data_IF_618679098893
#
_entry.id   IF_618679098893
#
_cell.length_a   1.000
_cell.length_b   1.000
_cell.length_c   1.000
_cell.angle_alpha   90.00
_cell.angle_beta   90.00
_cell.angle_gamma   90.00
#
_symmetry.space_group_name_H-M   'P 1'
#
loop_
_entity.id
_entity.type
_entity.pdbx_description
1 polymer ?
#
# COMPACT_ATOMS: atom_id res chain seq x y z
N UNK A 1 13.60 -19.43 13.99
CA UNK A 1 14.65 -18.83 14.20
C UNK A 1 15.62 -19.10 12.71
N UNK A 2 16.13 -17.94 12.51
CA UNK A 2 17.17 -18.06 11.21
C UNK A 2 18.66 -17.90 11.68
N UNK A 3 19.69 -18.78 11.28
CA UNK A 3 21.18 -18.66 11.63
C UNK A 3 21.87 -17.39 10.87
N UNK A 4 21.24 -16.87 10.30
CA UNK A 4 21.52 -15.89 8.96
C UNK A 4 20.95 -14.32 9.69
N UNK A 5 19.64 -14.42 9.99
CA UNK A 5 19.61 -13.13 10.94
C UNK A 5 20.53 -13.62 12.31
N UNK A 6 20.27 -14.38 12.60
CA UNK A 6 21.16 -13.92 13.88
C UNK A 6 22.53 -13.54 13.61
N UNK A 7 23.17 -14.31 12.95
CA UNK A 7 24.73 -13.53 12.13
C UNK A 7 24.82 -11.85 11.90
N UNK A 8 23.51 -11.64 11.52
CA UNK A 8 23.17 -10.01 11.00
C UNK A 8 23.12 -9.04 12.23
N UNK A 9 22.08 -9.63 13.29
CA UNK A 9 22.17 -8.95 14.68
C UNK A 9 23.46 -8.72 15.62
N UNK A 10 23.96 -10.28 15.96
CA UNK A 10 25.23 -10.16 16.76
C UNK A 10 26.56 -9.06 15.28
N UNK A 11 26.67 -9.08 14.29
CA UNK A 11 27.19 -7.94 13.31
C UNK A 11 27.02 -6.48 13.71
N UNK A 12 25.47 -6.50 13.60
CA UNK A 12 24.88 -5.25 14.08
C UNK A 12 25.30 -4.80 15.14
N UNK A 13 25.13 -5.92 16.19
CA UNK A 13 25.46 -5.20 18.09
C UNK A 13 27.19 -4.89 17.66
N UNK A 14 27.99 -5.64 17.39
CA UNK A 14 29.49 -5.87 17.09
C UNK A 14 30.06 -4.80 16.56
N UNK A 15 29.80 -4.57 15.37
CA UNK A 15 29.86 -3.04 14.31
C UNK A 15 29.40 -1.46 14.77
N UNK A 16 28.24 -1.33 15.79
CA UNK A 16 27.39 0.03 15.66
C UNK A 16 26.94 -0.18 17.06
N UNK A 17 26.90 -1.48 18.47
CA UNK A 17 26.98 -1.12 19.39
C UNK A 17 27.28 -0.24 20.16
N UNK A 18 28.72 0.36 19.96
CA UNK A 18 29.01 1.47 20.38
C UNK A 18 28.99 3.17 19.82
N UNK A 19 27.73 3.07 18.65
CA UNK A 19 27.75 3.97 18.17
C UNK A 19 26.36 4.88 18.74
N UNK A 20 27.01 6.11 18.90
CA UNK A 20 25.44 7.11 20.07
C UNK A 20 23.96 7.02 18.91
N UNK A 21 23.01 6.27 20.22
CA UNK A 21 21.99 6.31 19.19
C UNK A 21 21.60 4.88 18.64
N UNK A 22 22.38 4.38 18.62
CA UNK A 22 22.48 2.80 18.08
C UNK A 22 21.41 2.42 18.79
N UNK A 23 21.90 1.67 19.87
CA UNK A 23 20.99 1.04 21.26
C UNK A 23 22.01 -0.30 20.84
N UNK A 24 21.42 -1.60 20.80
CA UNK A 24 21.11 -2.57 20.82
C UNK A 24 20.22 -3.69 20.34
N UNK A 25 20.57 -4.34 19.54
CA UNK A 25 19.31 -5.92 18.79
C UNK A 25 19.39 -7.06 19.54
N UNK A 26 18.52 -7.59 19.91
CA UNK A 26 18.47 -9.10 20.11
C UNK A 26 19.31 -10.24 19.41
N UNK A 27 19.75 -10.82 19.84
CA UNK A 27 20.93 -11.71 18.71
C UNK A 27 19.97 -13.44 19.06
N UNK A 28 18.61 -13.35 18.86
CA UNK A 28 18.08 -14.83 18.88
C UNK A 28 17.45 -15.41 17.62
N UNK A 29 18.06 -14.93 16.34
CA UNK A 29 17.93 -15.46 15.24
C UNK A 29 16.58 -14.79 14.26
N UNK A 30 15.37 -14.50 15.58
CA UNK A 30 14.51 -13.99 15.02
C UNK A 30 14.31 -12.25 14.23
N UNK A 31 13.88 -12.46 12.91
CA UNK A 31 13.14 -11.75 12.22
C UNK A 31 12.68 -10.71 13.05
N UNK A 32 12.00 -9.28 12.82
CA UNK A 32 11.17 -8.35 13.51
C UNK A 32 11.50 -7.01 14.08
N UNK A 33 10.83 -6.17 14.46
CA UNK A 33 11.12 -4.20 14.42
C UNK A 33 12.26 -4.20 15.05
N UNK A 34 12.65 -4.57 16.02
CA UNK A 34 14.05 -4.39 16.79
C UNK A 34 15.56 -4.80 15.57
N UNK A 35 15.47 -5.74 14.57
CA UNK A 35 16.23 -6.21 13.90
C UNK A 35 16.47 -4.73 12.44
N UNK A 36 14.80 -4.74 12.30
CA UNK A 36 14.93 -3.89 11.41
C UNK A 36 15.23 -2.34 11.61
N UNK A 37 15.20 -1.89 12.69
CA UNK A 37 15.65 -0.94 13.26
C UNK A 37 17.07 -0.68 13.69
N UNK A 38 17.41 -1.82 14.04
CA UNK A 38 19.25 -2.67 13.53
C UNK A 38 20.04 -1.72 12.53
N UNK A 39 18.86 -2.71 11.67
CA UNK A 39 19.51 -2.26 9.99
C UNK A 39 19.49 -0.74 9.50
N UNK A 40 18.51 -0.61 9.57
CA UNK A 40 17.96 1.31 9.60
C UNK A 40 18.95 1.99 10.50
N UNK A 41 18.92 2.12 11.28
CA UNK A 41 19.58 2.94 12.65
C UNK A 41 21.59 2.92 11.77
N UNK A 42 21.98 1.53 11.34
CA UNK A 42 23.12 1.26 10.79
C UNK A 42 23.04 2.29 9.49
N UNK A 43 22.27 1.98 8.47
CA UNK A 43 21.82 2.59 7.57
C UNK A 43 22.50 3.94 7.80
N UNK A 44 21.70 4.95 8.44
CA UNK A 44 21.62 6.08 9.02
C UNK A 44 23.28 6.94 9.19
N UNK A 45 23.72 6.01 10.28
CA UNK A 45 25.22 5.78 10.44
C UNK A 45 26.26 6.00 9.87
N UNK A 46 26.32 5.06 8.21
CA UNK A 46 26.85 5.11 7.07
C UNK A 46 26.58 6.00 6.28
N UNK A 47 25.50 6.53 6.28
CA UNK A 47 25.13 7.85 5.47
C UNK A 47 25.38 9.50 6.35
N UNK A 48 26.16 9.15 7.07
CA UNK A 48 26.78 10.26 8.31
C UNK A 48 25.51 11.00 8.45
N UNK A 49 24.48 10.35 9.10
CA UNK A 49 23.25 10.96 10.11
C UNK A 49 23.41 10.87 11.55
N UNK A 50 23.83 11.46 12.60
CA UNK A 50 24.42 11.87 13.74
C UNK A 50 23.18 11.49 14.70
N UNK A 51 21.83 12.16 14.49
CA UNK A 51 20.21 11.83 15.21
C UNK A 51 19.47 10.80 14.79
N UNK A 52 19.85 9.05 14.73
CA UNK A 52 19.74 8.09 14.44
C UNK A 52 18.35 7.96 15.20
N UNK A 53 17.13 6.92 13.96
CA UNK A 53 16.02 7.17 14.39
C UNK A 53 15.35 5.88 13.64
N UNK A 54 14.35 5.24 14.29
CA UNK A 54 13.79 4.07 14.03
C UNK A 54 12.90 4.18 12.41
N UNK A 55 12.77 4.83 11.67
CA UNK A 55 12.15 5.34 10.65
C UNK A 55 13.31 5.63 9.26
N UNK A 56 13.16 5.06 8.02
CA UNK A 56 13.28 5.68 6.93
C UNK A 56 12.74 6.65 6.02
N UNK A 57 12.96 7.77 6.90
CA UNK A 57 12.71 8.91 6.27
C UNK A 57 13.46 9.60 5.39
N UNK A 58 12.75 11.02 4.62
CA UNK A 58 13.14 12.09 3.53
C UNK A 58 14.74 11.96 3.38
N UNK A 59 15.29 12.05 4.39
CA UNK A 59 17.04 12.45 4.48
C UNK A 59 17.54 11.36 4.49
N UNK A 60 17.48 10.20 4.72
CA UNK A 60 17.91 9.21 4.88
C UNK A 60 18.00 8.42 3.65
N UNK A 61 16.76 8.52 2.54
CA UNK A 61 16.47 8.30 1.28
C UNK A 61 17.47 9.29 0.21
N UNK A 62 17.26 10.38 0.11
CA UNK A 62 18.20 11.27 -0.14
C UNK A 62 19.53 11.24 -0.20
N UNK A 63 19.96 11.19 1.01
CA UNK A 63 21.32 10.53 1.40
C UNK A 63 21.37 9.20 0.61
N UNK A 64 20.62 8.54 0.75
CA UNK A 64 21.21 6.89 -0.20
C UNK A 64 21.18 7.66 -1.83
N UNK A 65 20.49 7.95 -2.04
CA UNK A 65 20.40 7.64 -3.43
C UNK A 65 21.68 8.63 -3.89
N UNK A 66 22.04 9.69 -3.44
CA UNK A 66 23.27 10.96 -3.96
C UNK A 66 24.66 9.66 -3.46
N UNK A 67 24.44 8.81 -2.58
CA UNK A 67 25.90 8.53 -1.97
C UNK A 67 26.16 6.61 -2.66
N UNK A 68 25.06 6.35 -2.44
CA UNK A 68 25.23 4.65 -2.77
C UNK A 68 24.48 4.17 -3.77
N UNK A 69 22.94 4.82 -4.30
CA UNK A 69 22.40 3.76 -5.12
C UNK A 69 22.91 3.54 -6.63
N UNK A 70 23.85 5.06 -7.10
CA UNK A 70 24.81 4.34 -8.72
C UNK A 70 26.08 3.34 -8.29
N UNK A 71 26.30 3.64 -6.85
CA UNK A 71 27.60 2.57 -6.45
C UNK A 71 27.59 0.97 -6.04
N UNK A 72 26.24 0.97 -5.44
CA UNK A 72 25.90 -0.38 -5.37
C UNK A 72 25.78 -1.16 -6.14
N UNK A 73 26.59 -2.11 -6.94
CA UNK A 73 26.26 -3.32 -8.14
C UNK A 73 27.72 -4.13 -7.79
N UNK A 74 27.62 -5.66 -8.40
CA UNK A 74 28.56 -6.52 -8.64
C UNK A 74 30.01 -5.97 -8.31
N UNK A 75 30.56 -6.40 -7.15
CA UNK A 75 31.75 -6.17 -6.74
C UNK A 75 32.22 -5.17 -5.72
N UNK A 76 31.14 -4.24 -5.99
CA UNK A 76 31.36 -3.05 -4.50
C UNK A 76 31.07 -3.66 -3.07
N UNK A 77 32.18 -3.18 -2.46
CA UNK A 77 32.25 -3.62 -0.81
C UNK A 77 32.10 -2.44 0.07
N UNK A 78 30.93 -2.93 0.83
CA UNK A 78 30.81 -1.73 1.92
C UNK A 78 30.11 -1.97 3.19
N UNK A 79 29.97 -1.71 4.55
CA UNK A 79 29.02 -2.53 5.22
C UNK A 79 27.61 -2.46 4.96
N UNK A 80 27.11 -1.21 3.98
CA UNK A 80 25.88 -0.96 3.31
C UNK A 80 25.76 -2.04 2.69
N UNK A 81 26.34 -2.77 2.20
CA UNK A 81 25.95 -3.99 0.93
C UNK A 81 25.74 -5.00 2.61
N UNK A 82 26.49 -5.47 3.28
CA UNK A 82 25.95 -6.24 4.69
C UNK A 82 24.35 -5.73 5.42
N UNK A 83 24.39 -4.80 5.12
CA UNK A 83 22.56 -3.91 5.71
C UNK A 83 22.13 -4.34 4.70
N UNK A 84 22.25 -4.73 3.23
CA UNK A 84 21.15 -4.86 1.94
C UNK A 84 21.08 -6.44 2.32
N UNK A 85 21.95 -7.55 2.53
CA UNK A 85 22.41 -9.02 3.03
C UNK A 85 21.30 -8.88 4.04
N UNK A 86 21.95 -8.69 4.82
CA UNK A 86 21.00 -8.56 6.32
C UNK A 86 19.36 -8.35 5.97
N UNK A 87 18.78 -7.41 5.64
CA UNK A 87 17.54 -6.76 4.90
C UNK A 87 17.48 -8.28 4.71
N UNK A 88 17.55 -8.69 3.43
CA UNK A 88 16.99 -9.85 2.71
C UNK A 88 16.84 -11.14 3.59
N UNK A 89 18.05 -11.65 4.24
CA UNK A 89 17.62 -12.45 5.20
C UNK A 89 16.75 -12.01 6.49
N UNK A 90 16.02 -11.06 6.77
CA UNK A 90 15.01 -10.34 7.88
C UNK A 90 13.84 -10.42 6.78
N UNK A 91 13.86 -10.37 5.02
CA UNK A 91 12.68 -10.88 4.33
C UNK A 91 12.08 -12.11 4.36
N UNK A 92 13.38 -12.91 4.48
CA UNK A 92 13.15 -14.60 4.27
C UNK A 92 13.80 -14.62 2.41
N UNK A 93 14.45 -14.13 1.15
CA UNK A 93 14.54 -13.76 0.50
C UNK A 93 16.61 -14.22 0.47
N UNK A 94 16.79 -14.98 0.33
CA UNK A 94 18.28 -15.76 0.15
C UNK A 94 19.10 -15.00 -0.66
N UNK A 95 20.59 -14.19 -0.07
CA UNK A 95 21.21 -13.20 -1.02
C UNK A 95 22.59 -14.25 -1.32
N UNK A 96 22.73 -15.40 -0.25
CA UNK A 96 23.32 -16.28 -0.48
C UNK A 96 24.94 -16.10 0.48
N UNK A 97 24.58 -14.58 0.41
CA UNK A 97 25.98 -14.04 0.91
C UNK A 97 25.70 -12.91 2.75
N UNK A 98 26.66 -12.97 3.27
CA UNK A 98 26.75 -12.28 4.39
C UNK A 98 28.32 -11.34 4.74
N UNK A 99 28.75 -11.24 3.06
CA UNK A 99 30.51 -10.92 3.14
C UNK A 99 30.19 -9.70 3.16
N UNK A 100 29.68 -8.47 2.93
CA UNK A 100 29.33 -7.37 2.67
C UNK A 100 30.07 -7.15 0.90
N UNK A 101 30.24 -7.86 0.41
CA UNK A 101 30.48 -8.04 -1.02
C UNK A 101 28.98 -7.65 -1.65
N UNK A 102 29.07 -6.72 -2.63
CA UNK A 102 27.38 -6.84 -3.30
C UNK A 102 27.53 -8.08 -4.49
N UNK A 103 27.56 -9.02 -4.16
CA UNK A 103 27.61 -10.17 -5.16
C UNK A 103 26.61 -10.77 -6.48
N UNK A 104 26.66 -11.62 -7.24
CA UNK A 104 25.70 -11.86 -7.93
C UNK A 104 24.23 -12.22 -7.58
N UNK A 105 24.63 -13.16 -6.25
CA UNK A 105 23.67 -13.67 -5.29
C UNK A 105 22.59 -12.39 -5.25
N UNK A 106 22.93 -11.62 -4.15
CA UNK A 106 22.99 -10.37 -3.66
C UNK A 106 22.09 -9.19 -5.07
N UNK A 107 22.73 -9.41 -6.20
CA UNK A 107 21.77 -8.86 -7.04
C UNK A 107 20.33 -9.64 -7.52
N UNK A 108 20.67 -11.00 -7.48
CA UNK A 108 19.74 -11.79 -7.82
C UNK A 108 18.52 -11.29 -6.58
N UNK A 109 18.85 -11.55 -5.41
CA UNK A 109 17.70 -11.29 -4.58
C UNK A 109 17.19 -9.71 -4.47
N UNK A 110 17.99 -9.04 -4.93
CA UNK A 110 17.45 -7.28 -5.55
C UNK A 110 16.07 -7.58 -6.47
N UNK A 111 16.44 -8.14 -7.50
CA UNK A 111 15.61 -8.77 -8.83
C UNK A 111 14.15 -9.56 -8.27
N UNK A 112 14.04 -10.49 -7.10
CA UNK A 112 13.68 -11.34 -6.80
C UNK A 112 12.53 -10.17 -5.54
N UNK A 113 12.89 -9.32 -4.78
CA UNK A 113 12.37 -8.34 -4.12
C UNK A 113 11.47 -8.01 -4.90
N UNK A 114 12.13 -6.88 -5.88
CA UNK A 114 11.34 -6.35 -7.57
C UNK A 114 10.15 -7.06 -7.95
N UNK A 115 10.60 -8.16 -8.13
CA UNK A 115 9.30 -9.27 -8.99
C UNK A 115 8.50 -9.37 -7.91
N UNK A 116 8.38 -9.78 -6.59
CA UNK A 116 7.67 -9.90 -5.82
C UNK A 116 6.21 -8.90 -5.25
N UNK A 117 7.36 -7.45 -5.16
CA UNK A 117 6.59 -6.32 -4.80
C UNK A 117 6.26 -6.02 -5.89
N UNK A 118 5.88 -6.88 -7.63
CA UNK A 118 5.43 -5.97 -8.45
C UNK A 118 6.13 -4.89 -9.01
N UNK A 119 7.41 -4.75 -8.59
CA UNK A 119 8.08 -3.39 -9.58
C UNK A 119 8.61 -3.40 -10.68
N UNK A 120 8.49 -2.24 -11.81
CA UNK A 120 8.37 -2.52 -13.04
C UNK A 120 9.97 -2.18 -13.56
N UNK A 121 11.17 -2.13 -12.67
CA UNK A 121 12.05 -2.00 -13.07
C UNK A 121 12.54 -3.80 -12.41
N UNK A 122 13.42 -4.20 -13.23
CA UNK A 122 13.97 -5.65 -13.30
C UNK A 122 15.52 -5.49 -13.21
N UNK A 123 16.05 -4.36 -13.05
CA UNK A 123 17.50 -4.61 -13.00
C UNK A 123 17.72 -4.89 -11.25
N UNK A 124 18.63 -5.22 -11.32
CA UNK A 124 19.70 -5.49 -9.56
C UNK A 124 19.82 -4.25 -9.26
N UNK A 125 19.55 -2.62 -9.64
CA UNK A 125 19.46 -1.34 -9.00
C UNK A 125 19.06 -0.90 -7.75
N UNK A 126 19.33 -0.86 -6.17
CA UNK A 126 19.06 -0.34 -5.47
C UNK A 126 18.94 0.97 -5.28
N UNK A 127 17.81 1.40 -5.19
CA UNK A 127 17.58 2.85 -5.04
C UNK A 127 16.78 3.12 -3.81
N UNK A 128 16.41 4.40 -3.43
CA UNK A 128 16.26 4.90 -2.28
C UNK A 128 14.14 4.24 -1.76
N UNK A 129 13.87 3.68 -2.75
CA UNK A 129 12.68 2.98 -2.28
C UNK A 129 12.75 1.72 -2.22
N UNK A 130 13.57 0.86 -3.08
CA UNK A 130 13.79 -0.31 -2.68
C UNK A 130 14.49 -0.47 -1.54
N UNK A 131 15.45 0.39 -0.94
CA UNK A 131 16.67 0.28 0.47
C UNK A 131 15.04 0.42 1.63
N UNK A 132 14.50 1.09 1.27
CA UNK A 132 13.05 1.65 1.98
C UNK A 132 12.52 0.18 1.82
N UNK A 133 11.82 -0.47 1.07
CA UNK A 133 11.23 -1.92 1.10
C UNK A 133 11.54 -2.30 1.53
N UNK A 134 13.25 -2.86 1.73
CA UNK A 134 13.60 -3.81 2.26
C UNK A 134 13.87 -3.89 3.83
N UNK A 135 13.90 -2.26 3.92
CA UNK A 135 14.33 -2.12 5.52
C UNK A 135 12.85 -1.64 6.63
N UNK A 136 11.54 -2.59 5.95
CA UNK A 136 10.61 -2.25 6.83
C UNK A 136 10.44 -3.57 7.36
N UNK A 137 9.04 -3.58 8.12
CA UNK A 137 8.04 -5.60 8.27
C UNK A 137 6.91 -5.43 6.97
N UNK A 138 7.09 -4.75 5.90
CA UNK A 138 6.06 -4.90 4.69
C UNK A 138 6.57 -6.50 4.10
N UNK A 139 5.59 -7.62 4.12
CA UNK A 139 5.96 -8.66 3.18
C UNK A 139 5.66 -8.46 1.84
N UNK A 140 6.40 -9.36 0.69
CA UNK A 140 5.55 -8.90 -0.75
C UNK A 140 5.93 -10.13 -1.32
N UNK A 141 5.50 -11.19 -0.06
CA UNK A 141 5.10 -12.69 -0.80
C UNK A 141 3.57 -12.67 -0.27
N UNK A 142 2.60 -13.89 -0.72
CA UNK A 142 1.45 -14.13 -0.18
C UNK A 142 1.72 -14.52 0.82
N UNK A 143 0.96 -13.99 1.87
CA UNK A 143 1.19 -14.47 3.32
C UNK A 143 0.01 -15.54 3.88
N UNK A 144 0.32 -16.63 4.92
CA UNK A 144 -0.87 -17.35 5.28
C UNK A 144 -2.85 -16.74 5.43
N UNK A 145 -3.33 -17.42 4.80
CA UNK A 145 -4.77 -16.31 4.76
C UNK A 145 -5.07 -15.08 3.88
N UNK A 146 -3.62 -15.26 3.49
CA UNK A 146 -3.96 -14.06 2.36
C UNK A 146 -4.62 -14.23 0.70
N UNK A 147 -4.87 -13.59 -0.42
CA UNK A 147 -5.98 -13.93 -1.41
C UNK A 147 -4.54 -13.57 -2.37
N UNK A 148 -4.50 -14.31 -3.36
CA UNK A 148 -3.63 -14.50 -4.46
C UNK A 148 -4.56 -13.02 -5.71
N UNK A 149 -5.18 -13.06 -5.80
CA UNK A 149 -5.72 -11.96 -6.57
C UNK A 149 -5.53 -10.32 -5.57
N UNK A 150 -5.75 -10.60 -4.89
CA UNK A 150 -5.23 -9.31 -3.61
C UNK A 150 -3.59 -8.91 -3.93
N UNK A 151 -2.88 -9.88 -3.72
CA UNK A 151 -1.54 -10.09 -4.03
C UNK A 151 -1.17 -9.56 -5.31
N UNK A 152 -1.90 -9.98 -6.50
CA UNK A 152 -1.93 -9.62 -7.99
C UNK A 152 -2.19 -8.29 -8.14
N UNK A 153 -3.23 -7.90 -7.00
CA UNK A 153 -3.74 -5.87 -7.45
C UNK A 153 -2.42 -5.63 -6.67
N UNK A 154 -2.23 -5.73 -5.44
CA UNK A 154 -1.12 -4.72 -4.79
C UNK A 154 0.15 -4.99 -5.83
N UNK A 155 0.43 -6.09 -6.03
CA UNK A 155 1.74 -6.03 -7.21
C UNK A 155 1.29 -4.89 -8.86
N UNK A 156 0.36 -4.95 -9.11
CA UNK A 156 0.01 -4.09 -10.46
C UNK A 156 -0.17 -2.65 -9.77
N UNK A 157 -0.54 -2.41 -8.60
CA UNK A 157 -1.05 -1.17 -7.93
C UNK A 157 0.62 -0.57 -7.87
N UNK A 158 1.93 -1.17 -7.52
CA UNK A 158 3.16 -1.09 -7.35
C UNK A 158 3.66 -0.84 -8.52
N UNK A 159 3.06 -1.81 -9.37
CA UNK A 159 3.83 -1.43 -10.78
C UNK A 159 3.47 -0.13 -11.41
N UNK A 160 1.93 0.20 -11.42
CA UNK A 160 1.94 1.18 -11.96
C UNK A 160 1.67 2.90 -11.63
N UNK A 161 1.75 2.59 -9.93
CA UNK A 161 1.49 3.69 -9.13
C UNK A 161 2.72 4.25 -8.20
N UNK A 162 4.02 3.26 -8.28
CA UNK A 162 5.24 3.58 -7.30
C UNK A 162 5.18 4.82 -7.08
N UNK A 163 5.49 6.08 -7.97
CA UNK A 163 5.84 7.37 -8.05
C UNK A 163 4.50 8.28 -7.21
N UNK A 164 3.34 7.32 -6.37
CA UNK A 164 2.84 8.01 -5.91
C UNK A 164 2.07 7.58 -4.96
N UNK A 165 2.56 6.07 -4.39
CA UNK A 165 2.43 5.36 -3.12
C UNK A 165 4.26 5.18 -2.77
N UNK A 166 5.41 5.40 -3.55
CA UNK A 166 6.45 4.32 -3.48
C UNK A 166 5.66 2.93 -3.48
N UNK A 167 6.83 2.05 -2.75
CA UNK A 167 6.47 0.60 -2.35
C UNK A 167 5.40 0.04 -1.33
N UNK A 168 4.58 -0.29 -1.50
CA UNK A 168 3.51 -1.44 -0.63
C UNK A 168 3.56 -2.51 -0.27
N UNK A 169 3.24 -3.07 0.54
CA UNK A 169 3.18 -4.87 0.88
C UNK A 169 2.33 -5.58 -0.14
N UNK A 170 2.68 -6.57 -1.11
CA UNK A 170 2.56 -7.29 -1.60
C UNK A 170 2.10 -8.89 -1.26
N UNK A 171 1.26 -8.85 0.24
CA UNK A 171 0.81 -10.26 1.17
C UNK A 171 -0.39 -10.06 0.90
N UNK A 172 -1.30 -10.64 -0.36
CA UNK A 172 -2.81 -10.60 -0.31
C UNK A 172 -3.17 -10.41 0.58
N UNK A 173 -3.49 -8.88 1.38
CA UNK A 173 -4.12 -8.85 2.40
C UNK A 173 -4.86 -7.27 2.36
N UNK A 174 -6.06 -7.04 1.77
CA UNK A 174 -6.37 -5.80 1.83
C UNK A 174 -6.81 -4.81 3.14
N UNK A 175 -5.93 -4.14 3.52
CA UNK A 175 -5.94 -2.92 4.20
C UNK A 175 -5.67 -1.43 3.95
N UNK A 176 -5.46 -0.68 4.58
CA UNK A 176 -5.55 0.88 4.90
C UNK A 176 -4.76 0.80 3.68
N UNK A 177 -3.30 0.87 3.03
CA UNK A 177 -2.50 0.94 2.38
C UNK A 177 -2.92 0.41 1.00
N UNK A 178 -2.98 -0.64 0.86
CA UNK A 178 -3.86 -0.91 -0.61
C UNK A 178 -5.65 0.04 -0.87
N UNK A 179 -6.03 0.40 0.02
CA UNK A 179 -7.35 0.83 -0.27
C UNK A 179 -6.59 2.51 -0.61
N UNK A 180 -5.68 2.73 -0.16
CA UNK A 180 -5.09 4.46 -0.13
C UNK A 180 -4.42 4.50 -1.71
N UNK A 181 -3.60 3.38 -2.08
CA UNK A 181 -3.30 3.14 -3.44
C UNK A 181 -4.34 3.09 -4.04
N UNK A 182 -5.29 2.11 -4.42
CA UNK A 182 -6.41 2.58 -5.10
C UNK A 182 -6.98 3.65 -5.29
N UNK A 183 -6.69 4.44 -4.30
CA UNK A 183 -7.70 6.31 -4.04
C UNK A 183 -6.51 6.47 -5.27
N UNK A 184 -5.37 6.52 -5.00
CA UNK A 184 -4.16 7.27 -5.66
C UNK A 184 -3.76 6.72 -7.05
N UNK A 185 -4.28 5.71 -7.61
CA UNK A 185 -4.72 4.97 -8.59
C UNK A 185 -5.70 5.89 -9.49
N UNK A 186 -7.26 6.26 -8.71
CA UNK A 186 -8.29 6.88 -9.22
C UNK A 186 -7.72 8.25 -9.22
N UNK A 187 -7.12 8.61 -8.58
CA UNK A 187 -6.57 10.30 -8.96
C UNK A 187 -5.49 10.42 -9.99
N UNK A 188 -4.53 9.54 -10.34
CA UNK A 188 -3.89 9.20 -11.44
C UNK A 188 -4.69 9.35 -12.97
N UNK A 189 -5.67 8.38 -12.81
CA UNK A 189 -6.23 8.33 -13.95
C UNK A 189 -7.22 9.51 -13.95
N UNK A 190 -7.35 10.43 -12.88
CA UNK A 190 -8.74 11.22 -12.71
C UNK A 190 -7.44 12.83 -13.42
N UNK A 191 -6.58 12.68 -14.06
CA UNK A 191 -5.31 13.49 -14.19
C UNK A 191 -4.55 14.35 -13.56
N UNK A 192 -4.41 13.81 -11.83
CA UNK A 192 -3.90 14.37 -10.51
C UNK A 192 -1.82 13.64 -11.16
N UNK A 193 -1.09 14.77 -11.09
CA UNK A 193 0.16 14.71 -10.77
C UNK A 193 0.50 13.98 -9.35
N UNK A 194 1.58 13.38 -9.19
CA UNK A 194 1.93 13.28 -7.78
C UNK A 194 2.20 14.61 -6.78
N UNK A 195 2.01 15.17 -6.96
CA UNK A 195 2.50 16.68 -6.09
C UNK A 195 0.70 17.12 -5.73
N UNK A 196 0.08 16.55 -7.01
CA UNK A 196 -1.75 17.01 -6.52
C UNK A 196 -2.01 16.27 -5.71
N UNK A 197 -2.27 14.72 -6.18
CA UNK A 197 -2.65 13.34 -5.40
C UNK A 197 -1.87 13.52 -3.88
N UNK A 198 -2.98 12.40 -3.33
CA UNK A 198 -3.18 12.79 -1.94
C UNK A 198 -3.72 11.60 -1.39
N UNK A 199 -4.38 10.55 -1.91
CA UNK A 199 -4.42 9.13 -1.71
C UNK A 199 -6.49 9.53 -1.02
N UNK A 200 -6.57 10.34 -0.74
CA UNK A 200 -7.72 11.36 -0.50
C UNK A 200 -9.02 11.07 -1.21
N UNK A 201 -10.20 10.56 -0.83
CA UNK A 201 -11.31 10.56 -2.15
C UNK A 201 -12.42 12.50 -1.65
N UNK A 202 -11.46 13.03 -1.64
CA UNK A 202 -11.75 14.44 -1.21
C UNK A 202 -12.25 15.54 -2.53
N UNK A 203 -13.09 16.69 -2.05
CA UNK A 203 -13.51 17.49 -3.46
C UNK A 203 -12.96 17.37 -5.05
N UNK A 204 -11.29 17.15 -4.86
CA UNK A 204 -11.10 17.16 -6.14
C UNK A 204 -11.38 15.85 -6.55
N UNK A 205 -11.33 14.88 -6.11
CA UNK A 205 -11.68 13.22 -6.86
C UNK A 205 -13.03 13.29 -6.86
N UNK A 206 -13.51 13.73 -6.14
CA UNK A 206 -15.42 13.87 -6.71
C UNK A 206 -15.71 14.97 -7.57
N UNK A 207 -15.28 15.81 -7.87
CA UNK A 207 -15.63 16.60 -9.10
C UNK A 207 -14.56 16.17 -10.27
N UNK A 208 -13.95 15.21 -10.33
CA UNK A 208 -13.14 14.13 -11.26
C UNK A 208 -13.73 12.74 -11.98
N UNK A 209 -14.46 12.43 -11.18
CA UNK A 209 -14.84 11.05 -10.38
C UNK A 209 -15.42 10.59 -12.18
N UNK A 210 -14.83 9.66 -13.08
CA UNK A 210 -15.93 9.99 -14.40
C UNK A 210 -17.11 8.68 -13.87
N UNK A 211 -17.72 8.94 -15.26
CA UNK A 211 -19.17 8.25 -15.31
C UNK A 211 -18.59 6.80 -16.33
N UNK A 212 -18.70 5.74 -15.59
CA UNK A 212 -18.14 4.52 -16.91
C UNK A 212 -19.10 3.65 -16.72
N UNK A 213 -19.36 3.17 -17.96
CA UNK A 213 -20.83 2.20 -18.76
C UNK A 213 -19.62 0.88 -19.34
N UNK A 214 -20.60 0.13 -19.69
CA UNK A 214 -20.34 -1.24 -20.73
C UNK A 214 -19.87 -1.19 -21.49
N UNK A 215 -18.69 -1.73 -21.90
CA UNK A 215 -17.79 -1.33 -23.25
C UNK A 215 -16.96 -0.15 -22.91
N UNK A 216 -16.50 0.27 -22.37
CA UNK A 216 -15.21 0.76 -21.26
C UNK A 216 -13.64 -0.10 -21.19
N UNK A 217 -12.77 0.44 -21.18
CA UNK A 217 -11.43 -0.28 -20.94
C UNK A 217 -10.83 0.67 -20.50
N UNK A 218 -9.63 -0.43 -19.79
CA UNK A 218 -8.43 0.87 -19.06
C UNK A 218 -8.06 0.45 -17.42
N UNK A 219 -7.77 1.68 -17.06
CA UNK A 219 -7.33 1.76 -15.92
C UNK A 219 -8.33 1.78 -14.76
N UNK A 220 -9.21 2.76 -15.17
CA UNK A 220 -10.67 2.98 -14.98
C UNK A 220 -11.47 1.68 -14.33
N UNK A 221 -11.81 1.09 -14.97
CA UNK A 221 -12.54 -0.26 -15.41
C UNK A 221 -11.25 -1.35 -14.02
N UNK A 222 -10.03 -1.30 -14.57
CA UNK A 222 -9.45 -1.88 -13.61
C UNK A 222 -9.35 -1.80 -11.83
N UNK A 223 -9.75 -0.63 -11.59
CA UNK A 223 -9.85 0.11 -10.03
C UNK A 223 -11.63 -0.46 -9.96
N UNK A 224 -13.03 -0.01 -10.74
CA UNK A 224 -13.73 -0.66 -10.49
C UNK A 224 -13.77 -2.23 -10.62
N UNK A 225 -12.98 -3.00 -10.78
CA UNK A 225 -12.68 -4.38 -11.21
C UNK A 225 -12.37 -4.91 -9.67
N UNK A 226 -11.25 -4.32 -9.00
CA UNK A 226 -10.37 -4.36 -7.99
C UNK A 226 -11.62 -3.86 -6.74
N UNK A 227 -12.52 -2.78 -6.41
CA UNK A 227 -13.23 -1.86 -5.80
C UNK A 227 -14.52 -2.75 -5.16
N UNK A 228 -14.80 -3.61 -6.36
CA UNK A 228 -16.32 -4.64 -6.71
C UNK A 228 -15.23 -6.02 -6.16
N UNK A 229 -14.29 -6.35 -6.35
CA UNK A 229 -13.34 -7.90 -5.02
C UNK A 229 -13.19 -7.51 -4.05
N UNK A 230 -13.04 -6.72 -3.65
CA UNK A 230 -12.87 -6.41 -1.97
C UNK A 230 -13.96 -6.21 -1.51
N UNK A 231 -15.08 -5.51 -1.95
CA UNK A 231 -16.45 -5.67 -1.35
C UNK A 231 -17.07 -6.54 -1.58
N UNK A 232 -16.78 -7.89 -2.57
CA UNK A 232 -17.66 -9.26 -2.30
C UNK A 232 -18.65 -9.15 -3.57
N UNK A 233 -18.44 -8.08 -4.70
CA UNK A 233 -19.38 -7.99 -5.88
C UNK A 233 -18.61 -8.72 -7.29
N UNK A 234 -17.48 -9.12 -6.76
CA UNK A 234 -16.82 -9.71 -8.74
C UNK A 234 -15.39 -10.70 -8.08
N UNK A 235 -15.74 -11.75 -8.80
CA UNK A 235 -15.25 -12.90 -8.81
C UNK A 235 -13.79 -12.67 -10.33
N UNK A 236 -14.11 -12.18 -11.32
CA UNK A 236 -13.62 -12.28 -12.01
C UNK A 236 -12.29 -12.08 -12.76
N UNK A 237 -11.60 -10.94 -13.67
CA UNK A 237 -10.35 -11.12 -13.90
C UNK A 237 -10.17 -9.49 -14.11
N UNK A 238 -9.03 -8.80 -13.39
CA UNK A 238 -8.38 -7.62 -13.18
C UNK A 238 -8.13 -6.74 -14.44
N UNK A 239 -8.96 -7.58 -15.55
CA UNK A 239 -8.14 -7.09 -17.19
C UNK A 239 -8.28 -5.73 -17.65
N UNK A 240 -9.13 -4.47 -16.96
CA UNK A 240 -9.44 -3.64 -17.02
C UNK A 240 -10.51 -3.77 -18.34
N UNK A 241 -11.24 -4.37 -18.57
CA UNK A 241 -12.67 -4.71 -19.12
C UNK A 241 -14.04 -4.88 -18.91
N UNK A 242 -14.61 -3.58 -19.31
CA UNK A 242 -15.97 -3.63 -18.67
C UNK A 242 -17.08 -4.63 -19.43
N UNK A 243 -17.02 -5.77 -18.76
CA UNK A 243 -18.06 -6.88 -19.32
C UNK A 243 -18.91 -6.96 -18.36
N UNK A 244 -19.48 -8.04 -18.90
CA UNK A 244 -21.53 -8.31 -18.18
C UNK A 244 -21.38 -8.66 -16.82
N UNK A 245 -19.93 -8.90 -16.25
CA UNK A 245 -19.75 -9.90 -14.85
C UNK A 245 -19.64 -8.38 -14.11
N UNK A 246 -18.86 -7.31 -15.01
CA UNK A 246 -18.69 -5.77 -13.83
C UNK A 246 -19.82 -5.35 -13.68
N UNK A 247 -21.07 -5.72 -15.08
CA UNK A 247 -22.13 -4.63 -14.53
C UNK A 247 -23.44 -5.72 -13.88
N UNK A 248 -23.41 -6.61 -13.96
CA UNK A 248 -24.11 -7.78 -13.41
C UNK A 248 -23.25 -7.02 -10.79
N UNK A 249 -22.20 -6.81 -11.03
CA UNK A 249 -21.54 -6.81 -10.21
C UNK A 249 -22.04 -5.09 -9.50
N UNK A 250 -21.79 -4.29 -10.04
CA UNK A 250 -22.24 -3.31 -10.11
C UNK A 250 -23.88 -3.12 -9.69
N UNK A 251 -24.79 -3.61 -10.65
CA UNK A 251 -26.49 -3.64 -10.20
C UNK A 251 -26.33 -4.65 -8.82
N UNK A 252 -25.76 -5.36 -8.39
CA UNK A 252 -25.71 -6.23 -6.94
C UNK A 252 -25.04 -5.47 -5.99
N UNK A 253 -24.09 -4.78 -5.83
CA UNK A 253 -23.67 -4.06 -4.76
C UNK A 253 -24.48 -2.45 -4.71
N UNK A 254 -24.67 -1.88 -5.59
CA UNK A 254 -26.72 -1.12 -5.77
C UNK A 254 -27.57 -1.69 -4.80
N UNK A 255 -27.93 -2.81 -5.45
CA UNK A 255 -28.87 -3.32 -4.39
C UNK A 255 -28.85 -3.46 -2.98
N UNK A 256 -27.59 -4.09 -2.76
CA UNK A 256 -27.17 -3.96 -1.45
C UNK A 256 -27.15 -2.40 -0.87
N UNK A 257 -26.71 -1.62 -0.89
CA UNK A 257 -25.78 -0.28 -1.09
C UNK A 257 -27.39 0.49 -0.76
N UNK A 258 -28.47 -0.41 -1.31
CA UNK A 258 -29.53 0.83 -1.55
C UNK A 258 -29.35 1.84 -2.61
N UNK A 259 -28.82 1.89 -3.64
CA UNK A 259 -28.29 3.07 -4.59
C UNK A 259 -28.96 2.97 -5.42
N UNK A 260 -30.24 3.46 -6.00
CA UNK A 260 -31.19 3.75 -7.14
C UNK A 260 -30.64 4.86 -7.86
N UNK A 261 -30.47 4.77 -9.05
CA UNK A 261 -31.28 3.65 -10.25
C UNK A 261 -30.49 2.43 -10.07
N UNK A 262 -30.95 1.15 -10.04
CA UNK A 262 -30.35 0.38 -10.35
C UNK A 262 -29.99 -0.26 -11.42
N UNK A 263 -29.06 0.32 -12.23
CA UNK A 263 -28.37 0.44 -13.55
C UNK A 263 -26.82 -0.16 -13.18
N UNK A 264 -26.61 -0.46 -14.65
CA UNK A 264 -25.06 -0.99 -14.36
C UNK A 264 -24.19 -0.09 -14.49
N UNK A 265 -24.59 1.24 -14.49
CA UNK A 265 -23.32 2.40 -14.98
C UNK A 265 -22.89 2.60 -13.90
N UNK A 266 -21.26 2.86 -13.39
CA UNK A 266 -20.22 3.12 -12.55
C UNK A 266 -19.93 4.78 -12.42
N UNK A 267 -21.04 5.32 -11.20
CA UNK A 267 -21.12 6.30 -11.51
C UNK A 267 -20.38 6.96 -10.22
N UNK A 268 -20.24 7.99 -9.79
CA UNK A 268 -19.43 8.19 -8.61
C UNK A 268 -20.49 8.01 -7.36
N UNK A 269 -21.53 7.90 -7.26
CA UNK A 269 -22.32 7.26 -5.98
C UNK A 269 -21.82 5.61 -5.87
N UNK A 270 -21.06 4.84 -6.84
CA UNK A 270 -20.79 3.54 -7.11
C UNK A 270 -19.26 3.79 -7.01
N UNK A 271 -18.50 4.46 -7.62
CA UNK A 271 -17.50 4.53 -7.50
C UNK A 271 -16.89 5.20 -6.52
N UNK A 272 -16.81 5.95 -5.89
CA UNK A 272 -16.92 6.41 -4.20
C UNK A 272 -17.94 5.59 -2.97
N UNK A 273 -18.31 4.60 -3.38
CA UNK A 273 -18.80 3.77 -2.41
C UNK A 273 -17.94 2.23 -2.23
N UNK A 274 -17.75 1.85 -3.59
CA UNK A 274 -16.53 0.78 -3.58
C UNK A 274 -15.13 0.93 -3.28
N UNK A 275 -14.78 2.69 -2.99
CA UNK A 275 -13.28 3.24 -2.03
C UNK A 275 -13.53 3.74 -0.97
N UNK A 276 -14.61 4.20 -0.33
CA UNK A 276 -14.97 4.60 0.98
C UNK A 276 -16.37 4.24 1.77
N UNK A 277 -15.77 4.23 3.29
CA UNK A 277 -16.37 3.54 3.65
C UNK A 277 -18.17 4.65 4.25
N UNK A 278 -17.74 5.80 3.97
CA UNK A 278 -18.93 6.73 4.03
C UNK A 278 -19.79 6.66 2.51
N UNK A 279 -18.96 6.25 1.33
CA UNK A 279 -19.67 6.35 0.60
C UNK A 279 -20.04 7.77 -0.42
N UNK A 280 -20.58 8.16 -1.44
CA UNK A 280 -21.25 9.49 -1.37
C UNK A 280 -22.28 10.01 -0.32
N UNK A 281 -21.94 11.18 0.39
CA UNK A 281 -22.59 11.77 1.22
C UNK A 281 -23.39 12.59 0.32
N UNK A 282 -23.34 13.54 -0.71
CA UNK A 282 -24.26 13.77 -1.56
C UNK A 282 -25.44 13.59 -1.54
N UNK A 283 -26.03 11.82 -1.16
CA UNK A 283 -26.73 11.13 -1.75
C UNK A 283 -28.33 11.50 -1.13
N UNK A 284 -29.22 11.53 -1.37
CA UNK A 284 -30.45 11.56 -0.66
C UNK A 284 -31.08 10.30 0.40
N UNK A 285 -31.11 10.02 1.41
CA UNK A 285 -31.92 9.21 2.09
C UNK A 285 -33.40 9.26 2.53
N UNK A 286 -33.87 8.53 2.60
CA UNK A 286 -35.21 8.27 3.54
C UNK A 286 -35.24 8.28 4.80
N UNK A 287 -34.17 7.95 5.49
CA UNK A 287 -33.53 7.47 6.67
C UNK A 287 -32.40 8.54 7.55
N UNK A 288 -32.96 8.45 8.90
CA UNK A 288 -32.05 8.89 9.37
C UNK A 288 -31.79 9.04 11.48
N UNK A 289 -30.61 8.44 11.22
CA UNK A 289 -29.29 8.68 12.80
C UNK A 289 -29.72 9.07 13.90
N UNK A 290 -30.53 8.93 14.88
CA UNK A 290 -30.04 10.16 15.79
C UNK A 290 -30.05 9.40 17.35
N UNK A 291 -28.95 10.39 18.07
CA UNK A 291 -28.28 9.88 18.61
C UNK A 291 -29.22 9.89 20.16
N UNK A 292 -30.45 11.22 20.06
CA UNK A 292 -31.14 11.68 20.69
C UNK A 292 -32.86 10.99 20.74
N UNK A 293 -33.89 11.61 21.42
CA UNK A 293 -35.33 11.07 20.89
C UNK A 293 -35.71 11.89 20.27
N UNK A 294 -36.44 12.50 19.74
CA UNK A 294 -36.89 13.77 18.89
C UNK A 294 -38.21 13.51 19.63
N UNK A 295 -38.64 14.83 20.87
CA UNK A 295 -39.62 15.30 21.52
C UNK A 295 -40.13 16.05 20.84
N UNK A 296 -39.57 17.51 20.15
CA UNK A 296 -40.02 18.46 19.45
C UNK A 296 -41.10 18.54 18.06
N UNK A 297 -42.26 18.51 18.08
CA UNK A 297 -43.11 18.37 17.31
C UNK A 297 -42.81 18.96 15.94
N UNK A 298 -41.97 20.42 16.11
CA UNK A 298 -41.26 20.86 15.28
C UNK A 298 -39.87 20.60 14.64
N UNK A 299 -39.47 19.89 15.32
CA UNK A 299 -38.25 19.01 14.67
C UNK A 299 -38.44 17.51 14.01
N UNK A 300 -39.25 16.86 14.16
CA UNK A 300 -40.42 15.75 13.55
C UNK A 300 -40.59 16.54 12.27
N UNK A 301 -41.39 17.40 12.35
CA UNK A 301 -42.17 18.06 11.06
C UNK A 301 -40.79 18.48 9.96
N UNK A 302 -39.70 19.19 10.50
CA UNK A 302 -38.43 19.86 9.61
C UNK A 302 -38.24 18.66 8.93
N UNK A 303 -37.82 17.20 9.75
CA UNK A 303 -37.10 15.88 9.35
C UNK A 303 -38.23 15.63 8.14
N UNK A 304 -39.49 15.39 8.29
CA UNK A 304 -40.51 15.43 7.26
C UNK A 304 -40.43 16.04 5.98
N UNK A 305 -39.93 17.54 6.47
CA UNK A 305 -40.48 17.69 5.04
C UNK A 305 -38.98 18.14 4.54
N UNK A 306 -37.95 17.97 5.01
CA UNK A 306 -36.23 17.33 4.35
C UNK A 306 -36.77 16.20 3.56
N UNK A 307 -37.91 15.40 3.42
CA UNK A 307 -37.41 13.52 3.21
C UNK A 307 -37.60 12.31 3.75
N UNK A 308 -37.31 12.82 4.99
CA UNK A 308 -36.88 11.63 6.25
C UNK A 308 -37.77 11.16 6.29
N UNK A 309 -38.13 9.77 6.38
CA UNK A 309 -39.73 9.02 6.58
C UNK A 309 -39.45 8.00 7.52
N UNK A 310 -37.69 7.60 7.50
CA UNK A 310 -37.89 6.64 9.07
C UNK A 310 -36.17 7.39 9.73
N UNK A 311 -36.37 7.01 11.05
CA UNK A 311 -35.75 7.43 12.36
C UNK A 311 -35.61 6.28 12.49
N UNK A 312 -34.12 6.37 12.87
CA UNK A 312 -33.16 5.17 13.17
C UNK A 312 -33.11 5.88 15.25
N UNK A 313 -32.70 4.90 16.10
CA UNK A 313 -32.25 5.38 17.65
C UNK A 313 -31.88 4.27 18.10
N UNK A 314 -30.96 4.81 18.55
CA UNK A 314 -29.67 2.98 19.29
C UNK A 314 -30.33 3.52 20.83
N UNK A 315 -30.86 2.35 21.09
CA UNK A 315 -31.37 2.36 22.64
C UNK A 315 -30.46 1.91 23.52
#
# INVERSE_FOLDING_TARGET
MDEMVKETQVWLNKTYGKVSGFGKVPEDGNTGWNTVYGLTRALQHELGITDLVDNFGPSTAAKWDTQFANKVKTGFKHNVVKIIQGGFWCKGINPEDFTGEFTTNTAAAVVELKKDAGIKDTSANVNSDIMKALLTMSAFVLVPGGDAKIRSMQQQLNHDYQAYTGILPCDGIYQRDTNTALIYALQSVEGMDTGTANGYYGPGTINKTPTVNSGATGAIVKIIQYGLYVNGFYSGAFNGQFTQNVADGIVSFRKFMKLPPYTSTADLTVIKGLLTSNGNTNRSSDGVDMATQITSAATAKSLKAAGYNIIGRYL
#
